data_IF_328881341044
#
_entry.id   IF_328881341044
#
_cell.length_a   1.000
_cell.length_b   1.000
_cell.length_c   1.000
_cell.angle_alpha   90.00
_cell.angle_beta   90.00
_cell.angle_gamma   90.00
#
_symmetry.space_group_name_H-M   'P 1'
#
loop_
_entity.id
_entity.type
_entity.pdbx_description
1 polymer ?
#
# COMPACT_ATOMS: atom_id res chain seq x y z
N UNK A 1 14.45 -26.61 -3.99
CA UNK A 1 14.18 -25.62 -4.18
C UNK A 1 15.46 -24.27 -3.86
N UNK A 2 15.10 -23.24 -4.31
CA UNK A 2 16.15 -22.52 -4.67
C UNK A 2 16.68 -21.09 -3.73
N UNK A 3 17.41 -21.15 -3.79
CA UNK A 3 18.44 -20.14 -2.63
C UNK A 3 18.78 -18.84 -3.02
N UNK A 4 18.04 -17.82 -3.01
CA UNK A 4 17.92 -16.34 -3.22
C UNK A 4 18.91 -15.29 -2.34
N UNK A 5 19.69 -14.76 -2.81
CA UNK A 5 20.35 -13.40 -2.02
C UNK A 5 19.40 -12.41 -1.93
N UNK A 6 19.55 -11.66 -1.12
CA UNK A 6 18.64 -10.26 -1.40
C UNK A 6 19.15 -9.73 0.02
N UNK A 7 19.28 -8.05 -0.65
CA UNK A 7 19.81 -6.86 0.73
C UNK A 7 19.00 -6.55 1.20
N UNK A 8 19.10 -5.56 2.12
CA UNK A 8 18.14 -5.37 2.79
C UNK A 8 18.86 -4.17 3.95
N UNK A 9 18.00 -2.71 4.21
CA UNK A 9 18.86 -1.83 5.31
C UNK A 9 18.93 -2.61 6.29
N UNK A 10 20.21 -1.94 7.38
CA UNK A 10 20.73 -2.31 8.51
C UNK A 10 19.26 -2.54 9.66
N UNK A 11 18.04 -1.54 9.59
CA UNK A 11 17.35 -1.17 10.31
C UNK A 11 16.18 -2.17 10.00
N UNK A 12 16.03 -2.85 8.54
CA UNK A 12 14.90 -3.23 8.22
C UNK A 12 15.76 -5.36 9.01
N UNK A 13 16.41 -5.36 9.12
CA UNK A 13 17.26 -6.49 9.51
C UNK A 13 16.97 -6.79 10.99
N UNK A 14 17.45 -5.76 11.35
CA UNK A 14 16.49 -5.73 13.29
C UNK A 14 15.03 -5.50 13.15
N UNK A 15 14.50 -5.02 12.59
CA UNK A 15 13.15 -5.34 12.49
C UNK A 15 12.58 -6.54 12.11
N UNK A 16 13.25 -6.99 11.46
CA UNK A 16 12.79 -8.60 10.75
C UNK A 16 13.47 -9.60 11.69
N UNK A 17 14.13 -9.81 12.71
CA UNK A 17 14.72 -10.25 13.81
C UNK A 17 13.75 -10.34 15.06
N UNK A 18 13.40 -9.10 15.15
CA UNK A 18 12.06 -8.64 16.58
C UNK A 18 11.02 -9.28 15.86
N UNK A 19 10.28 -9.37 14.69
CA UNK A 19 9.07 -9.79 14.75
C UNK A 19 9.37 -11.31 14.81
N UNK A 20 10.67 -12.06 13.76
CA UNK A 20 10.49 -13.91 14.03
C UNK A 20 10.85 -13.99 15.15
N UNK A 21 10.72 -13.57 16.32
CA UNK A 21 11.40 -13.87 17.70
C UNK A 21 9.97 -13.80 18.45
N UNK A 22 9.31 -12.75 18.42
CA UNK A 22 7.96 -12.28 18.63
C UNK A 22 6.96 -13.07 18.04
N UNK A 23 6.93 -13.31 16.56
CA UNK A 23 6.05 -14.12 15.89
C UNK A 23 5.73 -15.61 16.28
N UNK A 24 7.40 -16.26 16.56
CA UNK A 24 7.35 -17.80 16.48
C UNK A 24 7.81 -18.11 15.65
N UNK A 25 8.70 -17.52 14.53
CA UNK A 25 8.73 -17.85 13.18
C UNK A 25 9.91 -18.84 13.61
N UNK A 26 10.33 -19.78 12.73
CA UNK A 26 11.31 -20.51 12.99
C UNK A 26 13.07 -19.94 12.67
N UNK A 27 12.74 -19.17 11.69
CA UNK A 27 14.15 -18.41 10.88
C UNK A 27 13.38 -16.94 10.24
N UNK A 28 14.54 -16.67 9.54
CA UNK A 28 14.69 -15.64 8.33
C UNK A 28 13.89 -16.20 7.33
N UNK A 29 13.96 -17.13 6.86
CA UNK A 29 13.30 -18.07 5.67
C UNK A 29 12.06 -18.23 5.68
N UNK A 30 11.81 -18.59 6.74
CA UNK A 30 10.13 -18.98 7.12
C UNK A 30 9.45 -17.85 7.24
N UNK A 31 10.25 -16.51 8.14
CA UNK A 31 9.53 -15.22 7.91
C UNK A 31 9.10 -14.52 6.30
N UNK A 32 9.99 -14.56 5.63
CA UNK A 32 9.96 -14.06 4.39
C UNK A 32 9.10 -14.85 3.69
N UNK A 33 9.18 -15.98 3.73
CA UNK A 33 7.66 -16.79 3.34
C UNK A 33 6.79 -16.44 3.45
N UNK A 34 6.40 -16.14 4.83
CA UNK A 34 4.86 -15.76 5.38
C UNK A 34 4.70 -14.81 5.10
N UNK A 35 5.47 -13.33 4.96
CA UNK A 35 5.07 -12.83 3.95
C UNK A 35 5.20 -12.51 2.97
N UNK A 36 5.75 -13.17 2.09
CA UNK A 36 5.25 -13.33 0.58
C UNK A 36 3.71 -14.37 0.44
N UNK A 37 3.64 -15.47 1.30
CA UNK A 37 2.42 -15.51 1.11
C UNK A 37 1.60 -14.86 1.62
N UNK A 38 0.95 -14.29 2.85
CA UNK A 38 0.51 -13.03 3.13
C UNK A 38 0.06 -11.92 1.94
N UNK A 39 1.20 -11.51 1.35
CA UNK A 39 1.13 -10.35 0.32
C UNK A 39 0.42 -11.29 -0.79
N UNK A 40 0.91 -12.56 -1.12
CA UNK A 40 -0.02 -12.39 -2.41
C UNK A 40 -1.28 -13.03 -2.15
N UNK A 41 -1.70 -13.45 -1.39
CA UNK A 41 -2.98 -13.33 -0.72
C UNK A 41 -3.87 -11.82 -0.62
N UNK A 42 -3.32 -11.40 -0.31
CA UNK A 42 -3.90 -9.94 -0.60
C UNK A 42 -4.59 -9.35 -1.69
N UNK A 43 -2.92 -9.81 -2.83
CA UNK A 43 -3.28 -9.36 -3.98
C UNK A 43 -4.27 -10.38 -4.83
N UNK A 44 -4.75 -11.31 -4.85
CA UNK A 44 -5.53 -12.21 -5.49
C UNK A 44 -6.96 -11.27 -4.27
N UNK A 45 -6.89 -11.18 -3.34
CA UNK A 45 -8.35 -10.92 -2.80
C UNK A 45 -8.36 -9.69 -4.03
N UNK A 46 -7.51 -8.67 -3.96
CA UNK A 46 -7.57 -6.82 -4.59
C UNK A 46 -7.74 -7.32 -6.19
N UNK A 47 -7.09 -8.42 -6.82
CA UNK A 47 -7.74 -8.44 -8.05
C UNK A 47 -8.61 -9.62 -8.59
N UNK A 48 -8.96 -10.39 -7.82
CA UNK A 48 -10.34 -10.66 -7.78
C UNK A 48 -11.75 -9.82 -7.65
N UNK A 49 -11.80 -8.75 -7.39
CA UNK A 49 -12.35 -7.43 -6.80
C UNK A 49 -13.20 -7.51 -8.45
N UNK A 50 -14.38 -7.42 -9.17
CA UNK A 50 -14.86 -7.02 -10.20
C UNK A 50 -16.40 -6.42 -9.86
N UNK A 51 -16.86 -5.51 -11.00
CA UNK A 51 -18.12 -5.02 -11.13
C UNK A 51 -17.89 -3.69 -10.24
N UNK A 52 -18.89 -2.77 -9.69
CA UNK A 52 -19.01 -1.52 -8.97
C UNK A 52 -18.07 -2.05 -7.59
N UNK A 53 -17.86 -0.81 -7.22
CA UNK A 53 -16.82 -1.08 -6.02
C UNK A 53 -17.46 0.27 -5.29
N UNK A 54 -17.25 0.30 -3.61
CA UNK A 54 -16.79 1.27 -2.91
C UNK A 54 -15.66 0.99 -2.14
N UNK A 55 -13.99 1.82 -1.99
CA UNK A 55 -13.17 1.68 -1.08
C UNK A 55 -12.42 2.59 -0.94
N UNK A 56 -11.40 2.59 -0.37
CA UNK A 56 -10.73 3.90 0.20
C UNK A 56 -9.37 3.81 -0.05
N UNK A 57 -8.43 4.90 -0.71
CA UNK A 57 -7.44 4.80 -0.56
C UNK A 57 -6.76 5.52 0.67
N UNK A 58 -5.96 5.14 0.99
CA UNK A 58 -4.94 6.00 2.20
C UNK A 58 -3.49 6.06 1.46
N UNK A 59 -3.34 7.02 1.81
CA UNK A 59 -1.66 7.52 1.15
C UNK A 59 -1.30 8.36 2.32
N UNK A 60 0.32 8.01 3.29
CA UNK A 60 1.06 8.73 3.24
C UNK A 60 2.41 9.07 2.73
N UNK A 61 2.67 10.44 3.07
CA UNK A 61 3.86 11.05 2.32
C UNK A 61 4.31 12.02 3.21
N UNK A 62 5.63 12.39 2.71
CA UNK A 62 5.86 13.67 3.02
C UNK A 62 5.46 15.21 2.27
N UNK A 63 5.52 15.99 2.89
CA UNK A 63 4.58 17.05 2.67
C UNK A 63 5.45 17.85 1.06
N UNK A 64 6.22 17.27 0.98
CA UNK A 64 7.16 17.99 -0.06
C UNK A 64 7.03 17.18 -1.58
N UNK A 65 6.03 15.90 -1.36
CA UNK A 65 5.97 14.90 -2.44
C UNK A 65 4.17 15.28 -2.59
N UNK A 66 3.85 16.11 -2.89
CA UNK A 66 2.61 16.41 -2.86
C UNK A 66 2.23 16.42 -4.51
N UNK A 67 2.82 16.71 -5.88
CA UNK A 67 2.72 16.72 -7.01
C UNK A 67 2.29 15.40 -7.44
N UNK A 68 2.78 14.21 -7.56
CA UNK A 68 2.13 12.77 -7.75
C UNK A 68 0.63 13.08 -7.11
N UNK A 69 0.15 13.38 -5.79
CA UNK A 69 -0.94 12.43 -5.69
C UNK A 69 -1.84 13.50 -6.03
N UNK A 70 -1.82 15.07 -6.43
CA UNK A 70 -2.29 15.91 -7.29
C UNK A 70 -2.74 15.26 -8.58
N UNK A 71 -1.61 15.22 -8.99
CA UNK A 71 -2.00 14.48 -10.32
C UNK A 71 -2.59 13.04 -10.82
N UNK A 72 -2.47 12.37 -9.91
CA UNK A 72 -3.18 10.86 -9.46
C UNK A 72 -4.75 11.13 -9.52
N UNK A 73 -4.69 12.36 -8.39
CA UNK A 73 -6.40 12.66 -7.98
C UNK A 73 -7.27 13.27 -9.64
N UNK A 74 -6.57 14.01 -9.91
CA UNK A 74 -7.08 14.62 -11.46
C UNK A 74 -7.37 13.41 -12.16
N UNK A 75 -6.44 12.59 -12.63
CA UNK A 75 -6.82 11.32 -13.22
C UNK A 75 -7.90 10.70 -13.18
N UNK A 76 -7.74 10.09 -11.93
CA UNK A 76 -8.74 9.31 -11.50
C UNK A 76 -10.14 10.30 -10.52
N UNK A 77 -10.34 11.53 -11.19
CA UNK A 77 -11.56 12.26 -10.93
C UNK A 77 -12.79 11.67 -10.59
N UNK A 78 -13.29 11.01 -11.84
CA UNK A 78 -14.53 10.69 -11.87
C UNK A 78 -14.88 9.49 -10.90
N UNK A 79 -13.93 8.68 -10.24
CA UNK A 79 -14.10 7.57 -8.75
C UNK A 79 -13.92 7.98 -7.78
N UNK A 80 -13.44 9.79 -7.76
CA UNK A 80 -13.13 10.17 -6.27
C UNK A 80 -14.72 11.14 -6.12
N UNK A 81 -14.85 10.07 -4.49
CA UNK A 81 -16.05 11.07 -3.80
C UNK A 81 -15.67 12.12 -3.21
N UNK A 82 -14.96 11.68 -1.91
CA UNK A 82 -14.13 12.60 -1.03
C UNK A 82 -12.66 12.40 -0.80
N UNK A 83 -12.42 13.66 -0.97
CA UNK A 83 -10.48 13.40 -0.80
C UNK A 83 -10.16 14.61 0.67
N UNK A 84 -9.72 13.67 1.77
CA UNK A 84 -9.11 14.50 3.23
C UNK A 84 -7.76 14.34 2.93
N UNK A 85 -7.01 15.68 2.99
CA UNK A 85 -5.95 15.95 3.73
C UNK A 85 -5.45 16.57 4.79
N UNK A 86 -4.40 15.61 5.63
CA UNK A 86 -4.42 16.25 6.56
C UNK A 86 -2.81 16.38 6.96
N UNK A 87 -2.22 17.20 7.41
CA UNK A 87 -0.80 16.94 7.79
C UNK A 87 -1.15 16.47 9.82
N UNK A 88 -0.03 15.51 9.81
CA UNK A 88 -0.25 14.41 11.14
C UNK A 88 0.98 14.19 11.53
N UNK A 89 1.86 14.82 11.14
CA UNK A 89 3.07 15.34 11.78
C UNK A 89 4.13 16.30 11.70
N UNK A 90 5.33 17.18 11.67
CA UNK A 90 5.77 17.96 11.37
C UNK A 90 5.97 17.87 9.75
N UNK A 91 6.41 16.89 9.06
CA UNK A 91 6.18 16.75 7.62
C UNK A 91 5.57 15.82 6.82
N UNK A 92 5.10 15.18 7.63
CA UNK A 92 3.94 14.02 7.36
C UNK A 92 2.19 14.29 6.87
N UNK A 93 2.15 13.97 5.83
CA UNK A 93 0.63 14.14 5.48
C UNK A 93 -0.21 12.73 5.44
N UNK A 94 -1.17 12.73 5.53
CA UNK A 94 -2.20 11.79 5.05
C UNK A 94 -3.26 12.01 4.37
N UNK A 95 -3.30 11.77 3.56
CA UNK A 95 -4.45 11.62 2.08
C UNK A 95 -5.43 10.03 2.56
N UNK A 96 -6.88 10.87 2.29
CA UNK A 96 -7.84 9.53 2.08
C UNK A 96 -8.78 9.97 0.56
N UNK A 97 -8.97 8.54 -0.09
CA UNK A 97 -9.72 8.94 -1.31
C UNK A 97 -10.94 8.25 -0.98
N UNK A 98 -12.22 8.39 -0.88
CA UNK A 98 -13.36 7.59 -0.77
C UNK A 98 -13.91 7.54 -2.02
N UNK A 99 -13.30 6.59 -2.57
CA UNK A 99 -13.50 5.51 -4.49
C UNK A 99 -15.28 5.26 -3.97
N UNK A 100 -15.60 5.48 -5.26
CA UNK A 100 -17.04 4.68 -5.71
C UNK A 100 -16.62 4.53 -7.49
N UNK A 101 -16.45 3.64 -7.48
CA UNK A 101 -16.43 3.21 -9.29
C UNK A 101 -16.46 1.41 -9.74
N UNK A 102 -15.92 1.45 -10.93
CA UNK A 102 -15.07 0.30 -11.38
C UNK A 102 -13.75 -0.55 -10.48
N UNK A 103 -14.15 -1.33 -10.51
CA UNK A 103 -13.34 -2.01 -9.67
C UNK A 103 -11.77 -1.85 -10.34
N UNK A 104 -11.83 -2.45 -11.98
CA UNK A 104 -10.26 -2.43 -12.61
C UNK A 104 -9.77 -0.54 -12.63
N UNK A 105 -10.79 0.33 -11.95
CA UNK A 105 -10.08 1.97 -12.64
C UNK A 105 -9.81 2.22 -10.63
N UNK A 106 -10.81 1.36 -9.95
CA UNK A 106 -9.62 1.39 -8.40
C UNK A 106 -8.55 0.50 -8.97
N UNK A 107 -8.64 -0.25 -9.39
CA UNK A 107 -7.27 -1.38 -8.46
C UNK A 107 -6.20 -0.51 -9.82
N UNK A 108 -6.50 0.18 -10.72
CA UNK A 108 -5.70 1.48 -11.22
C UNK A 108 -4.69 2.38 -10.88
N UNK A 109 -5.90 2.96 -10.10
CA UNK A 109 -5.77 3.99 -9.44
C UNK A 109 -4.60 3.62 -7.59
N UNK A 110 -5.30 2.68 -7.52
CA UNK A 110 -3.89 2.27 -6.36
C UNK A 110 -3.20 1.51 -6.83
N UNK A 111 -2.62 1.12 -7.98
CA UNK A 111 -1.50 0.67 -8.40
C UNK A 111 -0.66 1.63 -9.17
N UNK A 112 -0.79 2.84 -9.59
CA UNK A 112 -0.53 3.93 -9.76
C UNK A 112 0.56 4.65 -8.76
N UNK A 113 -0.60 4.68 -7.76
CA UNK A 113 -0.01 5.25 -6.42
C UNK A 113 1.25 4.51 -5.93
N UNK A 114 1.15 2.96 -5.81
CA UNK A 114 2.11 2.14 -5.51
C UNK A 114 3.31 2.24 -6.27
N UNK A 115 3.37 2.61 -7.75
CA UNK A 115 3.98 2.99 -8.26
C UNK A 115 4.95 4.15 -7.81
N UNK A 116 4.32 4.78 -6.76
CA UNK A 116 5.01 6.21 -6.51
C UNK A 116 6.18 6.06 -5.90
N UNK A 117 7.67 5.77 -5.90
CA UNK A 117 8.06 5.69 -4.80
C UNK A 117 8.44 6.85 -3.49
N UNK A 118 8.44 7.42 -4.00
CA UNK A 118 8.37 8.85 -2.69
C UNK A 118 6.94 9.25 -1.77
N UNK A 119 5.98 8.02 -2.18
CA UNK A 119 5.26 7.88 -0.79
C UNK A 119 6.38 6.85 0.07
N UNK A 120 5.32 7.25 1.38
CA UNK A 120 5.91 6.52 2.35
C UNK A 120 4.95 5.47 2.34
N UNK A 121 3.80 5.00 2.05
CA UNK A 121 2.93 3.80 2.02
C UNK A 121 1.71 4.23 1.15
N UNK A 122 0.89 3.08 0.62
CA UNK A 122 -0.40 3.22 0.14
C UNK A 122 -1.01 2.05 0.65
N UNK A 123 -2.48 2.31 1.12
CA UNK A 123 -3.28 1.09 1.72
C UNK A 123 -4.83 0.84 1.06
N UNK A 124 -5.02 -0.14 0.27
CA UNK A 124 -6.58 -0.07 -0.18
C UNK A 124 -7.39 -0.70 0.80
N UNK A 125 -8.54 0.12 1.40
CA UNK A 125 -9.44 -0.89 1.94
C UNK A 125 -10.60 -1.06 1.55
N UNK A 126 -10.91 -1.89 0.73
CA UNK A 126 -12.56 -2.27 0.34
C UNK A 126 -13.89 -2.48 0.87
N UNK A 127 -14.22 -1.71 1.01
CA UNK A 127 -15.78 -1.09 1.66
C UNK A 127 -17.16 -2.47 1.23
N UNK A 128 -17.37 -1.91 -0.15
CA UNK A 128 -18.39 -2.99 -0.48
C UNK A 128 -18.12 -3.00 -2.17
#
# INVERSE_FOLDING_TARGET
MAIVSLSFPDQMIKEMDQIQRSGGFAGRSELVRSAIRLLLEDSKEKNALSGHMNAIIIVTHDESNEAPITRLKHEFDDIVKTHIHNKISQTNCVELFLLEGDAKKVGSMTHEFQKEDKLKSVKLVVIE
#
